data_IF_337275062042
#
_entry.id   IF_337275062042
#
_cell.length_a   1.000
_cell.length_b   1.000
_cell.length_c   1.000
_cell.angle_alpha   90.00
_cell.angle_beta   90.00
_cell.angle_gamma   90.00
#
_symmetry.space_group_name_H-M   'P 1'
#
loop_
_entity.id
_entity.type
_entity.pdbx_description
1 polymer ?
#
# COMPACT_ATOMS: atom_id res chain seq x y z
N UNK A 1 -29.66 40.11 16.34
CA UNK A 1 -27.87 39.87 15.14
C UNK A 1 -28.32 40.83 13.98
N UNK A 2 -26.91 41.39 13.77
CA UNK A 2 -26.66 42.08 12.36
C UNK A 2 -26.41 40.98 11.27
N UNK A 3 -26.91 41.41 10.13
CA UNK A 3 -26.36 40.81 9.68
C UNK A 3 -24.70 40.32 8.69
N UNK A 4 -24.04 41.51 9.28
CA UNK A 4 -22.63 41.25 8.92
C UNK A 4 -22.17 40.47 10.00
N UNK A 5 -22.28 40.27 10.87
CA UNK A 5 -22.01 39.60 11.99
C UNK A 5 -22.41 37.92 11.66
N UNK A 6 -23.59 37.58 11.34
CA UNK A 6 -23.89 36.84 10.39
C UNK A 6 -22.81 35.88 9.64
N UNK A 7 -22.46 37.00 8.45
CA UNK A 7 -21.30 37.16 7.66
C UNK A 7 -19.83 36.50 7.97
N UNK A 8 -19.67 37.03 8.97
CA UNK A 8 -18.67 37.52 9.09
C UNK A 8 -18.29 35.91 9.98
N UNK A 9 -19.58 34.86 10.78
CA UNK A 9 -18.92 33.73 11.37
C UNK A 9 -19.33 32.67 10.29
N UNK A 10 -19.91 32.83 9.33
CA UNK A 10 -19.76 31.66 8.09
C UNK A 10 -18.83 32.51 7.39
N UNK A 11 -17.94 32.97 7.22
CA UNK A 11 -16.75 32.82 6.45
C UNK A 11 -15.97 32.16 7.46
N UNK A 12 -15.55 32.62 8.74
CA UNK A 12 -14.77 31.80 9.85
C UNK A 12 -14.79 30.48 9.47
N UNK A 13 -16.19 29.87 10.06
CA UNK A 13 -16.07 28.44 9.60
C UNK A 13 -15.72 28.01 7.71
N UNK A 14 -16.03 28.66 7.15
CA UNK A 14 -16.12 27.74 5.78
C UNK A 14 -14.10 27.94 5.60
N UNK A 15 -13.34 28.87 6.37
CA UNK A 15 -12.06 28.93 6.48
C UNK A 15 -11.73 27.66 7.12
N UNK A 16 -12.27 27.75 8.07
CA UNK A 16 -11.86 26.11 9.22
C UNK A 16 -12.29 24.89 8.81
N UNK A 17 -13.10 25.04 8.01
CA UNK A 17 -13.50 23.52 7.16
C UNK A 17 -12.37 23.52 6.39
N UNK A 18 -12.35 24.46 5.49
CA UNK A 18 -11.10 24.44 4.42
C UNK A 18 -9.47 24.35 4.50
N UNK A 19 -9.22 24.67 5.94
CA UNK A 19 -7.78 24.36 6.80
C UNK A 19 -8.16 22.82 6.65
N UNK A 20 -9.06 22.25 7.96
CA UNK A 20 -9.42 21.07 7.74
C UNK A 20 -9.36 19.59 7.18
N UNK A 21 -9.93 20.71 5.68
CA UNK A 21 -9.91 19.41 4.45
C UNK A 21 -8.57 19.39 3.80
N UNK A 22 -8.00 20.57 4.04
CA UNK A 22 -6.20 20.57 3.33
C UNK A 22 -5.28 19.82 4.12
N UNK A 23 -5.32 19.89 5.53
CA UNK A 23 -4.49 18.65 6.57
C UNK A 23 -5.19 18.08 6.44
N UNK A 24 -6.05 17.29 6.70
CA UNK A 24 -6.44 15.75 6.71
C UNK A 24 -6.99 14.98 4.94
N UNK A 25 -6.42 15.65 4.05
CA UNK A 25 -6.43 15.18 3.09
C UNK A 25 -5.77 14.10 2.78
N UNK A 26 -6.15 12.70 2.22
CA UNK A 26 -5.25 11.31 2.09
C UNK A 26 -3.54 11.77 1.32
N UNK A 27 -3.67 11.61 2.05
CA UNK A 27 -2.00 11.35 0.65
C UNK A 27 -1.90 9.94 0.39
N UNK A 28 -1.64 10.15 -1.23
CA UNK A 28 -1.13 9.00 -1.62
C UNK A 28 0.23 8.49 -1.10
N UNK A 29 -0.48 7.22 -0.24
CA UNK A 29 0.49 6.57 -0.03
C UNK A 29 1.04 5.57 -1.05
N UNK A 30 2.14 6.20 -1.71
CA UNK A 30 2.57 5.22 -2.52
C UNK A 30 3.39 4.25 -1.32
N UNK A 31 2.73 2.88 -1.48
CA UNK A 31 3.18 1.69 -0.38
C UNK A 31 5.00 1.91 -0.43
N UNK A 32 5.37 1.80 0.51
CA UNK A 32 7.02 1.74 0.26
C UNK A 32 7.63 0.31 0.17
N UNK A 33 6.36 -1.04 -0.29
CA UNK A 33 6.55 -1.97 -0.65
C UNK A 33 6.89 -2.05 -2.50
N UNK A 34 6.52 -0.87 -2.80
CA UNK A 34 6.55 -0.45 -4.01
C UNK A 34 7.70 0.40 -4.58
N UNK A 35 9.19 0.94 -3.14
CA UNK A 35 10.35 1.38 -3.73
C UNK A 35 11.10 0.44 -4.35
N UNK A 36 11.07 -0.48 -4.40
CA UNK A 36 11.70 -1.52 -4.91
C UNK A 36 11.43 -1.78 -6.34
N UNK A 37 10.04 -1.13 -6.97
CA UNK A 37 9.89 -1.57 -8.25
C UNK A 37 10.99 -1.67 -8.91
N UNK A 38 11.17 -2.80 -9.77
CA UNK A 38 11.83 -2.31 -10.53
C UNK A 38 13.54 -2.97 -10.54
N UNK A 39 13.53 -3.11 -9.18
CA UNK A 39 15.12 -4.48 -8.58
C UNK A 39 14.54 -5.57 -8.62
N UNK A 40 15.94 -6.01 -8.99
CA UNK A 40 16.15 -7.86 -8.86
C UNK A 40 15.52 -8.43 -7.25
N UNK A 41 14.59 -9.17 -7.42
CA UNK A 41 13.86 -9.84 -6.04
C UNK A 41 15.59 -10.50 -5.01
N UNK A 42 16.49 -11.04 -6.19
CA UNK A 42 17.68 -11.84 -5.78
C UNK A 42 18.57 -11.52 -6.90
N UNK A 43 19.39 -9.80 -6.79
CA UNK A 43 20.53 -9.79 -7.16
C UNK A 43 21.51 -10.46 -7.41
N UNK A 44 21.78 -11.06 -6.48
CA UNK A 44 23.21 -11.91 -6.18
C UNK A 44 23.20 -13.75 -7.14
N UNK A 45 21.75 -13.85 -7.31
CA UNK A 45 21.15 -15.43 -7.78
C UNK A 45 21.48 -14.74 -9.60
N UNK A 46 22.54 -15.32 -10.07
CA UNK A 46 23.14 -15.43 -11.46
C UNK A 46 22.86 -16.57 -12.06
N UNK A 47 23.30 -17.99 -11.33
CA UNK A 47 23.70 -19.05 -11.59
C UNK A 47 22.60 -19.76 -11.21
N UNK A 48 21.65 -20.26 -12.29
CA UNK A 48 20.76 -21.32 -12.44
C UNK A 48 20.56 -22.48 -11.31
N UNK A 49 21.61 -23.25 -11.76
CA UNK A 49 22.17 -24.19 -10.53
C UNK A 49 22.97 -23.85 -9.49
N UNK A 50 23.19 -22.86 -8.65
CA UNK A 50 22.80 -22.75 -7.09
C UNK A 50 21.52 -22.83 -6.44
N UNK A 51 20.56 -22.93 -7.24
CA UNK A 51 19.30 -23.35 -6.61
C UNK A 51 19.05 -24.82 -6.16
N UNK A 52 19.07 -24.83 -5.26
CA UNK A 52 19.21 -26.75 -3.89
C UNK A 52 18.09 -27.03 -4.39
N UNK A 53 16.79 -26.17 -4.40
CA UNK A 53 15.87 -26.74 -3.85
C UNK A 53 14.52 -26.28 -5.07
N UNK A 54 13.99 -27.12 -5.31
CA UNK A 54 12.90 -26.86 -6.13
C UNK A 54 11.24 -26.98 -5.26
N UNK A 55 10.59 -25.81 -4.88
CA UNK A 55 9.27 -25.66 -4.46
C UNK A 55 7.96 -25.54 -5.62
N UNK A 56 7.13 -25.87 -5.47
CA UNK A 56 6.01 -26.11 -5.94
C UNK A 56 4.69 -25.97 -4.97
N UNK A 57 3.88 -24.85 -5.19
CA UNK A 57 2.79 -24.58 -4.45
C UNK A 57 1.54 -24.71 -5.02
N UNK A 58 0.78 -25.80 -4.69
CA UNK A 58 -0.80 -25.86 -5.50
C UNK A 58 -1.73 -25.11 -4.23
N UNK A 59 -2.68 -25.19 -4.56
CA UNK A 59 -3.58 -23.80 -3.68
C UNK A 59 -5.16 -24.99 -3.77
N UNK A 60 -5.76 -25.43 -2.67
CA UNK A 60 -7.42 -26.01 -2.53
C UNK A 60 -8.09 -24.45 -2.50
N UNK A 61 -8.68 -24.87 -3.62
CA UNK A 61 -10.09 -23.74 -3.72
C UNK A 61 -10.74 -23.59 -2.90
N UNK A 62 -11.58 -24.76 -2.18
CA UNK A 62 -12.63 -24.83 -1.61
C UNK A 62 -12.11 -24.63 0.22
N UNK A 63 -11.34 -24.87 0.30
CA UNK A 63 -10.23 -24.00 1.98
C UNK A 63 -9.42 -22.74 1.87
N UNK A 64 -8.53 -22.83 0.59
CA UNK A 64 -7.68 -21.68 0.33
C UNK A 64 -6.10 -21.95 1.37
N UNK A 65 -6.39 -23.06 1.20
CA UNK A 65 -4.95 -23.99 2.29
C UNK A 65 -3.86 -24.43 0.98
N UNK A 66 -2.88 -23.55 0.87
CA UNK A 66 -1.33 -24.36 0.25
C UNK A 66 -1.23 -25.83 0.40
N UNK A 67 -0.99 -26.71 -0.79
CA UNK A 67 -0.58 -27.49 -1.06
C UNK A 67 0.90 -27.66 -1.24
N UNK A 68 2.12 -27.68 -0.49
CA UNK A 68 3.40 -27.33 -0.79
C UNK A 68 4.23 -29.18 -1.57
N UNK A 69 4.75 -29.04 -2.73
CA UNK A 69 5.08 -30.02 -2.91
C UNK A 69 6.77 -29.38 -3.00
N UNK A 70 7.84 -30.60 -2.34
CA UNK A 70 9.11 -30.12 -2.17
C UNK A 70 10.01 -31.23 -2.61
N UNK A 71 11.04 -30.58 -3.96
CA UNK A 71 12.21 -31.68 -3.94
C UNK A 71 13.43 -30.77 -3.65
N UNK A 72 14.10 -31.49 -2.93
CA UNK A 72 16.05 -31.17 -2.22
C UNK A 72 16.90 -31.75 -2.88
N UNK A 73 17.53 -31.40 -2.96
CA UNK A 73 19.25 -31.75 -3.35
C UNK A 73 19.60 -32.43 -2.12
#
# INVERSE_FOLDING_TARGET
MNESKKTIIFAAVALGIALLAFITTPKRVTPDAFLDKGELFFPDFTNPNDATTLEVIDYDADTGTAIPFKVTN
#
